data_IF_179023441698
#
_entry.id   IF_179023441698
#
_cell.length_a   1.000
_cell.length_b   1.000
_cell.length_c   1.000
_cell.angle_alpha   90.00
_cell.angle_beta   90.00
_cell.angle_gamma   90.00
#
_symmetry.space_group_name_H-M   'P 1'
#
loop_
_entity.id
_entity.type
_entity.pdbx_description
1 polymer ?
#
# COMPACT_ATOMS: atom_id res chain seq x y z
N UNK A 1 29.74 -13.72 -13.29
CA UNK A 1 30.49 -12.30 -14.05
C UNK A 1 29.38 -11.72 -14.95
N UNK A 2 29.28 -12.34 -16.47
CA UNK A 2 28.78 -12.05 -17.03
C UNK A 2 26.47 -12.11 -16.70
N UNK A 3 26.30 -12.33 -15.81
CA UNK A 3 24.80 -11.71 -14.96
C UNK A 3 24.75 -10.65 -14.88
N UNK A 4 26.43 -10.10 -13.87
CA UNK A 4 26.19 -8.92 -13.03
C UNK A 4 26.35 -7.61 -14.03
N UNK A 5 27.09 -7.98 -15.30
CA UNK A 5 27.04 -7.12 -16.09
C UNK A 5 26.04 -6.58 -16.70
N UNK A 6 25.23 -7.77 -17.39
CA UNK A 6 24.12 -7.48 -17.73
C UNK A 6 22.79 -6.73 -16.87
N UNK A 7 23.13 -7.32 -15.81
CA UNK A 7 21.89 -6.13 -14.90
C UNK A 7 22.24 -4.90 -14.61
N UNK A 8 24.00 -4.96 -14.40
CA UNK A 8 24.51 -3.25 -14.30
C UNK A 8 23.94 -2.52 -15.79
N UNK A 9 23.83 -3.52 -16.87
CA UNK A 9 23.73 -2.46 -17.91
C UNK A 9 21.98 -2.41 -18.18
N UNK A 10 21.00 -3.51 -17.52
CA UNK A 10 19.96 -2.97 -17.78
C UNK A 10 19.28 -2.00 -16.72
N UNK A 11 20.25 -2.01 -15.47
CA UNK A 11 20.02 -0.50 -14.72
C UNK A 11 20.36 0.62 -15.13
N UNK A 12 21.58 0.70 -15.86
CA UNK A 12 22.10 2.06 -16.70
C UNK A 12 20.91 2.70 -17.48
N UNK A 13 19.81 1.71 -18.45
CA UNK A 13 19.04 1.91 -19.21
C UNK A 13 17.54 2.10 -18.77
N UNK A 14 17.49 1.80 -17.42
CA UNK A 14 16.56 2.32 -16.40
C UNK A 14 16.83 3.42 -16.03
N UNK A 15 17.70 4.07 -15.23
CA UNK A 15 18.41 5.47 -15.14
C UNK A 15 18.14 6.42 -16.40
N UNK A 16 18.95 6.03 -17.47
CA UNK A 16 18.42 6.50 -18.95
C UNK A 16 17.00 7.11 -18.69
N UNK A 17 16.03 5.99 -18.71
CA UNK A 17 14.61 6.54 -18.79
C UNK A 17 14.55 7.37 -18.12
N UNK A 18 14.50 7.16 -16.59
CA UNK A 18 14.15 8.28 -15.81
C UNK A 18 14.71 9.93 -15.85
N UNK A 19 16.03 9.58 -16.48
CA UNK A 19 16.38 11.18 -17.10
C UNK A 19 15.72 11.98 -17.82
N UNK A 20 14.97 10.93 -18.83
CA UNK A 20 14.53 11.14 -20.41
C UNK A 20 13.32 11.72 -20.04
N UNK A 21 12.42 11.06 -18.97
CA UNK A 21 11.17 11.86 -18.70
C UNK A 21 11.29 12.98 -17.77
N UNK A 22 10.27 13.97 -18.29
CA UNK A 22 10.74 14.98 -17.84
C UNK A 22 9.42 15.39 -16.24
N UNK A 23 10.33 14.59 -15.66
CA UNK A 23 10.09 14.75 -14.30
C UNK A 23 10.08 15.69 -13.82
N UNK A 24 9.60 16.76 -13.09
CA UNK A 24 9.57 18.04 -12.39
C UNK A 24 10.88 17.61 -10.80
N UNK A 25 11.33 16.19 -10.44
CA UNK A 25 12.59 16.45 -10.06
C UNK A 25 13.48 17.30 -9.48
N UNK A 26 13.74 16.96 -8.61
CA UNK A 26 14.60 18.18 -7.74
C UNK A 26 15.71 17.71 -8.35
N UNK A 27 16.50 19.06 -8.27
CA UNK A 27 17.98 19.35 -8.90
C UNK A 27 18.67 18.22 -8.23
N UNK A 28 18.44 18.03 -6.73
CA UNK A 28 19.08 16.87 -5.67
C UNK A 28 18.85 15.56 -6.25
N UNK A 29 17.78 15.19 -7.18
CA UNK A 29 17.67 13.73 -7.37
C UNK A 29 18.63 13.39 -9.08
N UNK A 30 18.88 14.65 -9.82
CA UNK A 30 19.53 14.59 -10.82
C UNK A 30 20.87 14.49 -10.61
N UNK A 31 21.55 15.18 -9.88
CA UNK A 31 22.89 15.09 -9.02
C UNK A 31 23.37 13.95 -8.72
N UNK A 32 21.97 13.12 -7.83
CA UNK A 32 22.13 11.57 -7.56
C UNK A 32 22.32 10.69 -8.12
N UNK A 33 21.64 10.81 -9.12
CA UNK A 33 21.64 9.65 -10.61
C UNK A 33 22.66 9.62 -11.15
N UNK A 34 23.19 11.29 -11.57
CA UNK A 34 24.31 11.11 -12.12
C UNK A 34 25.66 10.80 -11.50
N UNK A 35 25.92 10.79 -10.21
CA UNK A 35 27.08 10.01 -8.84
C UNK A 35 26.82 8.85 -9.49
N UNK A 36 25.39 8.08 -9.31
CA UNK A 36 25.36 6.33 -9.70
C UNK A 36 25.77 5.91 -10.71
N UNK A 37 25.08 6.39 -12.08
CA UNK A 37 25.38 6.40 -13.04
C UNK A 37 27.02 6.33 -13.39
N UNK A 38 27.78 7.60 -12.79
CA UNK A 38 29.35 7.66 -13.09
C UNK A 38 29.87 6.30 -12.00
N UNK A 39 29.39 5.84 -10.98
CA UNK A 39 29.73 5.11 -10.20
C UNK A 39 30.17 3.31 -10.63
N UNK A 40 28.56 3.06 -11.44
CA UNK A 40 28.08 1.99 -11.98
C UNK A 40 29.29 1.70 -13.59
N UNK A 41 29.51 2.80 -13.86
CA UNK A 41 30.40 3.17 -15.36
C UNK A 41 31.48 2.54 -14.67
N UNK A 42 32.18 3.44 -13.52
CA UNK A 42 33.59 3.33 -13.46
C UNK A 42 33.93 1.25 -12.49
N UNK A 43 32.58 0.75 -12.17
CA UNK A 43 32.52 -0.90 -11.73
C UNK A 43 32.93 -1.68 -12.98
N UNK A 44 32.20 -0.81 -14.36
CA UNK A 44 32.55 -1.97 -15.13
C UNK A 44 33.66 -1.53 -16.14
N UNK A 45 34.05 -0.76 -16.14
CA UNK A 45 35.32 -0.79 -16.61
C UNK A 45 36.56 -0.99 -16.06
N UNK A 46 36.75 -1.59 -14.31
CA UNK A 46 37.37 -1.78 -13.68
C UNK A 46 37.16 -2.78 -13.56
N UNK A 47 38.53 -4.27 -14.22
CA UNK A 47 38.50 -5.67 -13.97
C UNK A 47 38.59 -6.14 -12.48
N UNK A 48 38.70 -5.22 -11.63
CA UNK A 48 39.69 -5.94 -10.13
C UNK A 48 38.94 -5.66 -9.04
N UNK A 49 37.42 -5.66 -9.33
CA UNK A 49 36.84 -5.88 -7.48
C UNK A 49 35.50 -6.37 -7.49
N UNK A 50 35.49 -8.03 -7.37
CA UNK A 50 34.17 -8.48 -7.35
C UNK A 50 33.85 -8.85 -5.88
N UNK A 51 34.13 -8.33 -4.57
CA UNK A 51 33.87 -8.78 -3.55
C UNK A 51 33.31 -7.18 -3.32
N UNK A 52 33.50 -5.92 -3.44
CA UNK A 52 32.75 -4.60 -3.45
C UNK A 52 31.38 -4.56 -4.21
N UNK A 53 31.41 -5.28 -5.18
CA UNK A 53 30.19 -4.84 -6.25
C UNK A 53 29.06 -6.25 -5.81
N UNK A 54 29.22 -7.47 -5.07
CA UNK A 54 28.62 -7.96 -4.54
C UNK A 54 27.58 -7.50 -3.34
N UNK A 55 28.32 -6.48 -2.07
CA UNK A 55 28.12 -5.66 -1.01
C UNK A 55 27.31 -4.89 -1.76
N UNK A 56 27.54 -3.95 -2.76
CA UNK A 56 27.01 -2.91 -3.47
C UNK A 56 25.39 -3.63 -4.02
N UNK A 57 25.41 -4.40 -4.96
CA UNK A 57 24.06 -5.00 -5.14
C UNK A 57 23.58 -5.69 -3.95
N UNK A 58 24.08 -6.42 -3.35
CA UNK A 58 22.86 -6.68 -1.52
C UNK A 58 22.54 -5.58 -0.89
N UNK A 59 23.20 -4.03 -0.93
CA UNK A 59 22.51 -2.63 -0.67
C UNK A 59 21.41 -2.17 -1.38
N UNK A 60 22.12 -2.38 -2.48
CA UNK A 60 20.57 -1.67 -3.61
C UNK A 60 19.67 -2.92 -3.81
N UNK A 61 18.85 -2.80 -2.15
CA UNK A 61 16.92 -3.10 -2.36
C UNK A 61 16.92 -2.32 -3.58
N UNK A 62 16.06 -2.58 -4.33
CA UNK A 62 15.19 -1.87 -5.43
C UNK A 62 14.86 -0.50 -4.42
N UNK A 63 15.60 0.68 -5.08
CA UNK A 63 14.81 1.52 -4.09
C UNK A 63 13.32 1.64 -4.66
N UNK A 64 12.76 1.28 -4.44
CA UNK A 64 10.98 1.54 -4.56
C UNK A 64 11.04 3.12 -5.04
N UNK A 65 11.66 3.76 -6.07
CA UNK A 65 11.10 5.00 -6.27
C UNK A 65 9.68 5.19 -6.29
N UNK A 66 9.04 5.46 -4.96
CA UNK A 66 7.47 5.89 -4.86
C UNK A 66 7.74 6.92 -5.48
N UNK A 67 6.92 7.20 -6.93
CA UNK A 67 6.68 8.66 -7.90
C UNK A 67 5.92 9.57 -6.61
N UNK A 68 6.80 10.20 -6.80
CA UNK A 68 6.01 11.27 -5.81
C UNK A 68 4.38 11.49 -5.90
N UNK A 69 3.77 11.80 -5.20
CA UNK A 69 1.98 11.98 -5.69
C UNK A 69 1.97 13.45 -7.35
N UNK A 70 1.17 12.30 -7.64
CA UNK A 70 0.51 13.48 -9.06
C UNK A 70 0.27 15.04 -8.75
N UNK A 71 -1.08 14.72 -7.44
CA UNK A 71 -1.56 15.63 -6.76
C UNK A 71 -0.84 15.64 -5.62
N UNK A 72 -1.20 16.88 -4.98
CA UNK A 72 -0.92 17.69 -3.72
C UNK A 72 -1.86 16.84 -2.51
N UNK A 73 -3.01 17.04 -3.37
CA UNK A 73 -4.14 16.42 -2.62
C UNK A 73 -5.48 16.18 -2.99
N UNK A 74 -6.36 16.00 -2.36
CA UNK A 74 -8.04 15.21 -3.10
C UNK A 74 -8.32 16.54 -4.03
N UNK A 75 -8.40 18.07 -3.88
CA UNK A 75 -8.78 19.09 -4.65
C UNK A 75 -8.46 19.64 -5.66
N UNK A 76 -6.53 19.32 -5.90
CA UNK A 76 -6.12 19.26 -7.16
C UNK A 76 -6.49 17.98 -8.19
N UNK A 77 -6.54 16.80 -7.15
CA UNK A 77 -6.68 15.48 -8.06
C UNK A 77 -8.25 16.01 -8.65
N UNK A 78 -9.19 16.10 -7.72
CA UNK A 78 -10.77 16.41 -8.85
C UNK A 78 -10.65 17.65 -9.68
N UNK A 79 -9.93 18.28 -9.28
CA UNK A 79 -9.82 19.81 -10.44
C UNK A 79 -9.24 18.84 -11.92
N UNK A 80 -8.44 18.44 -11.94
CA UNK A 80 -7.67 17.55 -12.93
C UNK A 80 -7.87 16.44 -13.75
N UNK A 81 -9.08 15.30 -13.09
CA UNK A 81 -8.97 14.33 -13.12
C UNK A 81 -10.49 14.38 -13.38
N UNK A 82 -10.98 13.49 -14.71
CA UNK A 82 -12.23 13.12 -15.13
C UNK A 82 -12.74 12.69 -14.35
N UNK A 83 -14.57 13.14 -13.80
CA UNK A 83 -15.39 12.10 -13.08
C UNK A 83 -15.73 10.75 -13.13
N UNK A 84 -14.95 10.06 -14.21
CA UNK A 84 -15.18 8.66 -14.41
C UNK A 84 -13.78 8.03 -14.67
N UNK A 85 -12.63 8.95 -14.39
CA UNK A 85 -11.39 8.29 -13.73
C UNK A 85 -11.38 7.44 -12.60
N UNK A 86 -12.45 8.01 -11.35
CA UNK A 86 -12.19 7.52 -9.92
C UNK A 86 -13.94 7.13 -9.56
N UNK A 87 -13.91 6.68 -8.01
CA UNK A 87 -14.88 6.47 -7.74
C UNK A 87 -14.83 6.57 -6.17
N UNK A 88 -15.96 7.12 -5.15
CA UNK A 88 -15.75 6.92 -3.67
C UNK A 88 -17.38 5.69 -3.69
N UNK A 89 -16.93 5.19 -2.35
CA UNK A 89 -17.41 4.12 -1.72
C UNK A 89 -17.84 4.30 -0.89
N UNK A 90 -18.97 4.93 -0.16
CA UNK A 90 -19.09 4.84 1.60
C UNK A 90 -20.48 4.25 2.01
N UNK A 91 -20.31 3.34 3.19
CA UNK A 91 -21.64 2.57 3.70
C UNK A 91 -21.25 2.53 5.51
N UNK A 92 -22.22 3.85 5.84
CA UNK A 92 -22.29 3.30 7.03
C UNK A 92 -23.28 2.56 8.47
N UNK A 93 -22.67 1.69 9.44
CA UNK A 93 -22.75 0.58 9.75
C UNK A 93 -22.95 1.24 11.69
N UNK A 94 -23.45 0.53 12.06
CA UNK A 94 -23.70 0.45 13.39
C UNK A 94 -22.66 -0.22 14.08
N UNK A 95 -21.44 0.67 14.73
CA UNK A 95 -19.99 0.00 14.34
C UNK A 95 -19.03 1.12 15.02
N UNK A 96 -18.12 1.08 16.07
CA UNK A 96 -17.01 2.13 16.26
C UNK A 96 -15.81 1.52 15.11
N UNK A 97 -15.78 0.81 14.34
CA UNK A 97 -15.21 0.67 13.70
C UNK A 97 -15.08 1.28 11.95
N UNK A 98 -14.07 1.81 11.59
CA UNK A 98 -14.29 2.20 10.30
C UNK A 98 -12.84 1.66 9.50
N UNK A 99 -13.44 0.64 8.12
CA UNK A 99 -12.50 0.16 7.29
C UNK A 99 -12.19 1.49 6.14
N UNK A 100 -11.53 1.57 6.00
CA UNK A 100 -10.55 1.89 4.92
C UNK A 100 -9.28 2.14 4.27
N UNK A 101 -10.21 2.10 2.52
CA UNK A 101 -8.82 1.87 1.53
C UNK A 101 -8.83 2.96 0.63
N UNK A 102 -7.92 3.86 1.04
CA UNK A 102 -7.40 5.23 0.47
C UNK A 102 -6.96 4.80 -0.95
N UNK A 103 -6.79 3.27 -1.36
CA UNK A 103 -5.55 3.45 -2.82
C UNK A 103 -6.72 2.75 -3.72
N UNK A 104 -7.92 2.65 -3.58
CA UNK A 104 -8.69 1.03 -4.01
C UNK A 104 -8.56 1.13 -5.86
N UNK A 105 -9.29 0.24 -6.26
CA UNK A 105 -9.81 -0.11 -7.84
C UNK A 105 -7.76 -0.33 -8.38
N UNK A 106 -7.71 0.40 -9.32
CA UNK A 106 -6.57 0.04 -9.94
C UNK A 106 -5.12 0.49 -9.15
N UNK A 107 -4.77 1.36 -8.43
CA UNK A 107 -3.82 1.49 -7.54
C UNK A 107 -3.39 0.54 -7.14
N UNK A 108 -3.90 0.26 -6.01
CA UNK A 108 -3.96 -0.72 -5.23
C UNK A 108 -4.59 -2.48 -5.09
N UNK A 109 -4.82 -2.94 -6.10
CA UNK A 109 -5.92 -3.72 -6.67
C UNK A 109 -6.16 -5.04 -5.38
N UNK A 110 -7.40 -5.22 -5.20
CA UNK A 110 -7.66 -6.03 -4.20
C UNK A 110 -7.92 -5.40 -3.00
N UNK A 111 -8.13 -4.26 -2.88
CA UNK A 111 -7.91 -3.75 -1.62
C UNK A 111 -9.64 -3.00 -1.45
N UNK A 112 -10.01 -2.55 -2.13
CA UNK A 112 -11.77 -2.22 -2.52
C UNK A 112 -12.72 -3.54 -2.44
N UNK A 113 -12.13 -4.72 -3.17
CA UNK A 113 -13.02 -6.02 -2.70
C UNK A 113 -13.13 -6.23 -2.13
N UNK A 114 -11.63 -6.23 -0.69
CA UNK A 114 -11.62 -6.14 0.84
C UNK A 114 -12.80 -5.56 1.40
N UNK A 115 -12.51 -4.11 0.91
CA UNK A 115 -13.12 -3.17 1.78
C UNK A 115 -15.18 -3.73 1.64
N UNK A 116 -15.59 -3.73 0.79
CA UNK A 116 -16.80 -3.70 0.11
C UNK A 116 -17.02 -5.09 0.91
N UNK A 117 -16.45 -6.00 0.91
CA UNK A 117 -17.18 -7.26 1.72
C UNK A 117 -16.96 -6.83 3.07
N UNK A 118 -16.26 -6.35 3.84
CA UNK A 118 -16.38 -6.22 4.92
C UNK A 118 -17.47 -4.57 5.47
N UNK A 119 -17.87 -4.34 4.46
CA UNK A 119 -18.69 -3.26 4.71
C UNK A 119 -19.93 -4.25 4.83
N UNK A 120 -20.31 -5.08 4.62
CA UNK A 120 -21.23 -5.46 5.22
C UNK A 120 -21.69 -5.67 6.37
N UNK A 121 -20.29 -5.73 7.49
CA UNK A 121 -20.48 -5.60 8.58
C UNK A 121 -20.44 -4.01 9.25
N UNK A 122 -19.36 -3.37 8.91
CA UNK A 122 -18.40 -2.47 9.15
C UNK A 122 -18.38 -1.39 8.47
N UNK A 123 -18.86 -0.21 8.81
CA UNK A 123 -18.43 1.28 8.59
C UNK A 123 -17.72 1.39 7.33
N UNK A 124 -17.91 1.81 6.45
CA UNK A 124 -16.68 1.50 5.25
C UNK A 124 -16.37 2.68 4.37
N UNK A 125 -15.23 3.67 3.71
CA UNK A 125 -14.80 4.46 3.20
C UNK A 125 -13.90 3.59 2.70
N UNK A 126 -13.57 3.51 0.61
CA UNK A 126 -12.82 3.88 0.03
C UNK A 126 -12.96 4.29 -0.99
N UNK A 127 -11.79 5.11 -1.52
CA UNK A 127 -11.19 5.47 -2.60
C UNK A 127 -10.79 4.82 -3.65
N UNK A 128 -11.80 4.58 -5.10
CA UNK A 128 -11.39 3.62 -6.50
C UNK A 128 -10.66 4.31 -7.23
N UNK A 129 -9.66 4.04 -8.24
CA UNK A 129 -9.03 4.57 -9.41
C UNK A 129 -9.64 3.55 -10.77
N UNK A 130 -10.35 4.23 -11.51
CA UNK A 130 -11.22 3.33 -12.57
C UNK A 130 -10.13 3.68 -13.94
N UNK A 131 -9.20 4.62 -13.55
CA UNK A 131 -8.21 5.00 -14.69
C UNK A 131 -7.74 3.44 -15.26
N UNK A 132 -7.45 3.36 -16.74
CA UNK A 132 -6.96 2.35 -17.23
C UNK A 132 -6.17 2.77 -18.40
N UNK A 133 -5.13 2.81 -18.90
CA UNK A 133 -3.89 3.09 -17.80
C UNK A 133 -3.88 4.15 -17.30
N UNK A 134 -2.82 3.75 -15.78
CA UNK A 134 -2.99 5.51 -15.44
C UNK A 134 -3.49 5.47 -14.02
N UNK A 135 -3.96 4.51 -13.21
CA UNK A 135 -4.68 4.71 -11.81
C UNK A 135 -3.61 4.96 -11.08
N UNK A 136 -2.57 4.68 -11.10
CA UNK A 136 -0.98 5.05 -10.03
C UNK A 136 -1.22 6.46 -9.58
N UNK A 137 -1.85 7.16 -11.20
CA UNK A 137 -1.74 9.05 -11.08
C UNK A 137 -2.77 9.55 -10.69
N UNK A 138 -3.52 8.42 -9.83
CA UNK A 138 -4.42 9.07 -8.87
C UNK A 138 -4.06 8.39 -7.21
N UNK A 139 -3.25 8.33 -6.95
CA UNK A 139 -2.35 7.76 -5.83
C UNK A 139 -2.05 8.77 -4.92
N UNK A 140 -2.76 9.42 -3.98
CA UNK A 140 -2.00 10.39 -2.82
C UNK A 140 -1.58 9.67 -1.47
N UNK A 141 -0.79 9.78 -1.23
CA UNK A 141 0.33 9.55 0.15
C UNK A 141 -0.79 9.63 1.04
N UNK A 142 -0.77 8.94 1.73
CA UNK A 142 -2.10 8.47 3.16
C UNK A 142 -2.07 9.90 3.95
N UNK A 143 -0.84 10.50 4.38
CA UNK A 143 -0.31 11.94 5.07
C UNK A 143 -1.36 13.17 3.80
N UNK A 144 -1.11 12.84 2.86
CA UNK A 144 -1.65 13.96 1.73
C UNK A 144 -3.25 13.69 1.26
N UNK A 145 -3.73 12.42 2.24
CA UNK A 145 -5.02 11.56 1.28
C UNK A 145 -6.14 12.82 2.34
N UNK A 146 -6.91 13.66 1.41
CA UNK A 146 -7.50 14.37 2.49
C UNK A 146 -9.39 14.68 1.35
N UNK A 147 -9.68 13.65 1.36
CA UNK A 147 -10.83 13.74 0.83
C UNK A 147 -11.94 13.82 1.74
N UNK A 148 -12.93 14.96 1.87
CA UNK A 148 -13.58 15.31 2.46
C UNK A 148 -14.72 13.98 3.34
N UNK A 149 -15.34 13.55 2.41
CA UNK A 149 -16.01 11.88 3.02
C UNK A 149 -15.47 11.35 4.02
N UNK A 150 -14.04 10.95 3.58
CA UNK A 150 -13.11 10.07 4.10
C UNK A 150 -12.96 10.53 5.81
N UNK A 151 -12.70 11.96 5.69
CA UNK A 151 -12.64 13.03 6.92
C UNK A 151 -13.60 12.64 8.02
N UNK A 152 -14.85 13.22 6.96
CA UNK A 152 -16.18 13.07 7.88
C UNK A 152 -16.26 11.38 8.66
N UNK A 153 -16.53 10.47 8.05
CA UNK A 153 -16.37 9.74 8.26
C UNK A 153 -15.72 8.99 9.97
N UNK A 154 -14.39 9.50 8.99
CA UNK A 154 -13.56 9.11 10.25
C UNK A 154 -13.71 9.90 11.91
N UNK A 155 -14.00 11.01 11.76
CA UNK A 155 -14.44 11.77 13.03
C UNK A 155 -15.56 11.09 13.55
N UNK A 156 -16.68 10.48 12.92
CA UNK A 156 -17.19 9.49 13.44
C UNK A 156 -16.73 8.40 14.10
N UNK A 157 -15.99 7.88 14.15
CA UNK A 157 -15.51 6.42 14.40
C UNK A 157 -14.37 6.45 15.46
N UNK A 158 -14.31 5.63 16.26
CA UNK A 158 -13.20 5.14 17.41
C UNK A 158 -12.05 4.80 16.65
N UNK A 159 -12.56 3.89 15.92
CA UNK A 159 -11.30 2.85 15.38
C UNK A 159 -10.91 2.50 13.58
N UNK A 160 -9.89 2.51 13.51
CA UNK A 160 -9.92 2.53 11.59
C UNK A 160 -8.99 1.14 11.35
N UNK A 161 -9.15 0.41 10.78
CA UNK A 161 -8.39 -0.61 9.54
C UNK A 161 -8.17 -0.60 8.48
N UNK A 162 -6.90 0.37 8.17
CA UNK A 162 -6.60 0.68 6.92
C UNK A 162 -6.03 -0.14 5.82
N UNK A 163 -6.71 -0.63 4.55
CA UNK A 163 -6.24 -1.42 4.16
C UNK A 163 -5.32 -0.68 2.36
N UNK A 164 -4.55 -1.12 2.58
CA UNK A 164 -3.26 -0.96 1.75
C UNK A 164 -2.14 -2.27 0.32
N UNK A 165 -2.00 -1.59 -0.51
CA UNK A 165 -0.95 -2.84 -1.07
C UNK A 165 0.21 -2.30 -1.18
N UNK A 166 1.31 -3.17 -1.39
CA UNK A 166 2.53 -2.70 -1.66
C UNK A 166 2.69 -3.70 -2.72
N UNK A 167 4.25 -3.26 -3.59
CA UNK A 167 4.88 -4.30 -4.23
C UNK A 167 5.82 -5.14 -3.68
N UNK A 168 5.87 -6.84 -3.76
CA UNK A 168 5.84 -7.97 -3.69
C UNK A 168 5.24 -8.65 -4.25
N UNK A 169 6.22 -9.97 -5.20
CA UNK A 169 5.39 -11.22 -5.33
C UNK A 169 5.31 -12.68 -4.23
N UNK A 170 5.59 -12.29 -3.33
CA UNK A 170 5.81 -13.22 -2.25
C UNK A 170 4.34 -12.96 -1.06
N UNK A 171 3.79 -13.66 -0.85
CA UNK A 171 2.54 -13.56 0.21
C UNK A 171 2.72 -13.40 1.06
N UNK A 172 2.67 -11.88 1.51
CA UNK A 172 3.05 -11.39 2.76
C UNK A 172 2.04 -10.00 3.10
N UNK A 173 1.59 -10.07 4.18
CA UNK A 173 1.36 -8.90 4.85
C UNK A 173 1.89 -8.18 6.01
N UNK A 174 2.51 -6.60 6.18
CA UNK A 174 3.05 -5.96 6.75
C UNK A 174 2.16 -4.89 7.69
N UNK A 175 2.29 -4.98 9.17
CA UNK A 175 1.49 -4.23 10.07
C UNK A 175 1.72 -3.43 10.85
N UNK A 176 1.15 -2.16 10.60
CA UNK A 176 1.38 -1.13 11.57
C UNK A 176 0.20 -0.57 12.34
N UNK A 177 -0.05 0.81 12.05
CA UNK A 177 -0.82 1.83 12.93
C UNK A 177 -0.65 2.36 13.71
N UNK A 178 -1.44 2.74 15.02
CA UNK A 178 -1.33 3.61 15.85
C UNK A 178 -1.58 2.87 17.40
N UNK A 179 -2.21 2.19 17.38
CA UNK A 179 -2.84 0.87 18.33
C UNK A 179 -1.68 -0.01 17.83
N UNK A 180 -0.84 -0.05 18.93
CA UNK A 180 0.62 -0.84 18.66
C UNK A 180 0.11 -2.53 19.42
N UNK A 181 -0.83 -2.68 20.31
CA UNK A 181 -1.53 -3.81 21.06
C UNK A 181 -1.90 -4.24 20.04
N UNK A 182 -3.33 -4.15 19.59
CA UNK A 182 -3.98 -4.75 18.71
C UNK A 182 -3.01 -4.67 17.28
N UNK A 183 -2.26 -4.17 16.38
CA UNK A 183 -1.26 -4.20 15.67
C UNK A 183 -0.26 -5.36 15.98
N UNK A 184 0.21 -5.90 16.89
CA UNK A 184 0.35 -6.90 17.50
C UNK A 184 -0.27 -7.95 17.46
N UNK A 185 -1.69 -8.03 17.98
CA UNK A 185 -2.36 -8.63 18.37
C UNK A 185 -2.78 -9.75 16.76
N UNK A 186 -3.15 -8.82 15.85
CA UNK A 186 -3.60 -8.70 14.27
C UNK A 186 -2.38 -9.63 13.91
N UNK A 187 -1.56 -9.51 14.36
CA UNK A 187 0.09 -10.25 13.84
C UNK A 187 0.27 -11.48 13.38
N UNK A 188 -0.47 -11.80 15.41
CA UNK A 188 -0.28 -13.09 15.62
C UNK A 188 -1.67 -13.55 15.16
N UNK A 189 -2.81 -13.03 15.09
CA UNK A 189 -3.73 -14.12 14.35
C UNK A 189 -3.93 -14.01 12.91
N UNK A 190 -3.11 -13.35 12.38
CA UNK A 190 -2.90 -13.46 11.01
C UNK A 190 -1.83 -14.95 10.80
N UNK A 191 -0.98 -15.04 11.37
CA UNK A 191 0.40 -15.88 11.18
C UNK A 191 -0.76 -17.03 12.03
N UNK A 192 -1.53 -16.99 13.13
CA UNK A 192 -2.40 -18.40 13.12
C UNK A 192 -3.14 -18.70 12.16
N UNK A 193 -3.69 -18.10 11.17
CA UNK A 193 -4.31 -18.30 10.21
C UNK A 193 -3.62 -18.90 8.72
N UNK A 194 -2.56 -18.89 9.25
CA UNK A 194 -1.66 -19.09 8.01
C UNK A 194 -1.37 -17.95 6.78
N UNK A 195 -1.54 -16.67 7.33
CA UNK A 195 -0.93 -15.69 6.79
C UNK A 195 0.85 -15.17 7.04
N UNK A 196 1.56 -14.86 6.00
CA UNK A 196 3.53 -14.58 6.73
C UNK A 196 2.74 -12.92 7.07
N UNK A 197 2.19 -12.81 8.53
CA UNK A 197 2.60 -11.51 8.90
C UNK A 197 3.67 -10.99 9.43
N UNK A 198 4.36 -9.95 9.05
CA UNK A 198 5.32 -9.15 10.28
C UNK A 198 4.89 -7.56 10.39
N UNK A 199 4.59 -7.42 12.15
CA UNK A 199 4.60 -6.32 12.69
C UNK A 199 5.89 -5.08 12.28
N UNK A 200 5.55 -3.75 12.00
CA UNK A 200 6.56 -2.87 11.68
C UNK A 200 6.97 -2.53 12.88
N UNK A 201 7.82 -1.94 13.18
CA UNK A 201 8.50 -0.54 13.92
C UNK A 201 8.09 1.01 13.47
N UNK A 202 7.75 1.34 14.32
CA UNK A 202 6.65 2.82 14.58
C UNK A 202 8.24 3.76 13.77
N UNK A 203 7.70 4.44 12.92
CA UNK A 203 8.28 5.96 12.19
C UNK A 203 9.03 5.16 10.55
N UNK A 204 8.84 3.84 10.22
CA UNK A 204 9.51 3.21 9.42
C UNK A 204 8.49 3.08 8.28
N UNK A 205 8.81 3.46 7.01
CA UNK A 205 7.85 3.24 5.60
C UNK A 205 6.92 2.32 5.82
N UNK A 206 5.59 2.45 5.79
CA UNK A 206 4.33 1.57 5.51
C UNK A 206 4.03 1.32 6.88
N UNK A 207 4.52 1.66 7.76
CA UNK A 207 4.02 1.52 9.58
C UNK A 207 2.72 2.16 9.29
N UNK A 208 2.85 3.43 9.09
CA UNK A 208 1.20 4.05 9.46
C UNK A 208 1.19 4.86 10.41
N UNK A 209 2.46 4.90 11.37
CA UNK A 209 2.19 5.51 12.71
C UNK A 209 2.26 7.08 12.84
N UNK A 210 2.58 7.82 11.49
CA UNK A 210 2.51 9.04 11.42
C UNK A 210 1.19 9.48 11.90
N UNK A 211 0.85 10.86 12.90
CA UNK A 211 -0.40 11.03 13.12
C UNK A 211 -1.35 12.11 11.85
N UNK A 212 -0.29 12.37 10.85
CA UNK A 212 -0.57 12.71 9.62
C UNK A 212 -1.61 11.93 8.84
N UNK A 213 -1.15 10.40 8.90
CA UNK A 213 -1.85 9.43 8.07
C UNK A 213 -3.30 9.61 8.16
N UNK A 214 -3.82 9.89 7.24
CA UNK A 214 -5.36 9.88 7.02
C UNK A 214 -6.00 9.06 7.79
N UNK A 215 -5.86 7.41 8.27
CA UNK A 215 -6.38 6.71 9.40
C UNK A 215 -5.99 6.85 10.54
N UNK A 216 -5.55 7.51 11.36
CA UNK A 216 -5.01 8.41 12.92
C UNK A 216 -6.01 9.44 12.71
N UNK A 217 -6.66 10.01 11.48
CA UNK A 217 -7.46 11.33 12.02
C UNK A 217 -9.38 10.85 12.68
N UNK A 218 -9.48 9.68 12.84
CA UNK A 218 -10.62 9.13 13.78
C UNK A 218 -10.62 9.53 15.15
N UNK A 219 -11.43 9.69 15.95
CA UNK A 219 -11.72 9.92 16.87
C UNK A 219 -10.98 9.38 18.07
N UNK A 220 -10.43 8.89 18.29
CA UNK A 220 -9.20 7.99 19.02
C UNK A 220 -7.77 8.17 19.02
N UNK A 221 -7.46 8.48 17.50
CA UNK A 221 -6.33 8.35 16.47
C UNK A 221 -5.82 6.96 16.40
N UNK A 222 -6.40 5.92 16.89
CA UNK A 222 -6.28 4.13 17.04
C UNK A 222 -6.37 3.85 15.71
N UNK A 223 -5.63 2.99 15.39
CA UNK A 223 -5.52 2.81 13.65
C UNK A 223 -4.34 1.50 13.62
N UNK A 224 -4.98 0.28 12.75
CA UNK A 224 -3.99 -0.77 12.45
C UNK A 224 -3.75 -0.16 10.97
N UNK A 225 -3.01 -0.50 10.24
CA UNK A 225 -3.03 -0.26 8.65
C UNK A 225 -2.20 -2.09 8.21
N UNK A 226 -2.37 -2.36 7.65
CA UNK A 226 -2.54 -3.78 6.97
C UNK A 226 -1.44 -3.19 5.22
N UNK A 227 -0.46 -3.53 5.42
CA UNK A 227 0.01 -3.32 3.43
C UNK A 227 -0.18 -4.97 3.10
N UNK A 228 -0.72 -4.78 1.84
CA UNK A 228 -1.03 -6.31 1.40
C UNK A 228 -0.12 -6.66 0.56
N UNK A 229 0.86 -7.16 0.11
CA UNK A 229 1.40 -7.63 -1.06
C UNK A 229 0.70 -7.94 -1.75
N UNK A 230 1.19 -7.74 -3.09
CA UNK A 230 0.79 -8.14 -4.42
C UNK A 230 0.20 -9.57 -4.35
N UNK A 231 1.31 -9.97 -4.32
CA UNK A 231 1.77 -11.53 -4.09
C UNK A 231 0.70 -12.48 -3.03
N UNK A 232 0.22 -11.84 -1.99
CA UNK A 232 -1.13 -12.15 -1.66
C UNK A 232 -2.74 -11.87 -1.87
N UNK A 233 -2.26 -10.41 -2.52
CA UNK A 233 -3.73 -10.05 -3.19
C UNK A 233 -4.00 -10.82 -4.40
N UNK A 234 -2.79 -10.89 -5.20
CA UNK A 234 -2.96 -12.22 -6.36
C UNK A 234 -4.06 -13.09 -6.15
N UNK A 235 -3.54 -14.04 -4.74
CA UNK A 235 -3.85 -14.92 -4.18
C UNK A 235 -5.25 -15.48 -4.10
N UNK A 236 -5.70 -14.20 -3.94
CA UNK A 236 -7.23 -14.43 -3.80
C UNK A 236 -8.43 -13.78 -4.59
N UNK A 237 -8.07 -13.98 -5.96
CA UNK A 237 -8.92 -13.75 -7.03
C UNK A 237 -8.11 -14.72 -8.00
N UNK A 238 -9.00 -15.65 -8.93
CA UNK A 238 -8.83 -16.36 -9.89
C UNK A 238 -8.60 -15.30 -11.02
N UNK A 239 -8.75 -14.06 -11.33
CA UNK A 239 -8.76 -12.97 -12.40
C UNK A 239 -8.20 -12.07 -12.15
N UNK A 240 -7.03 -11.65 -11.80
CA UNK A 240 -6.57 -10.20 -11.03
C UNK A 240 -6.32 -8.51 -12.12
N UNK A 241 -7.71 -8.54 -12.41
CA UNK A 241 -7.91 -7.86 -13.02
C UNK A 241 -9.05 -6.52 -12.50
N UNK A 242 -8.97 -5.57 -13.45
CA UNK A 242 -9.88 -4.38 -12.53
C UNK A 242 -11.37 -4.58 -12.44
N UNK A 243 -11.26 -5.71 -13.45
CA UNK A 243 -12.94 -6.07 -13.60
C UNK A 243 -13.54 -7.30 -13.20
N UNK A 244 -12.34 -8.18 -13.24
CA UNK A 244 -12.29 -9.62 -12.92
C UNK A 244 -12.26 -9.58 -11.11
N UNK A 245 -11.84 -8.82 -10.80
CA UNK A 245 -11.33 -9.70 -8.81
C UNK A 245 -12.86 -9.79 -8.09
N UNK A 246 -13.55 -8.44 -8.96
CA UNK A 246 -15.43 -8.57 -8.25
C UNK A 246 -16.06 -9.80 -8.48
N UNK A 247 -15.59 -10.59 -9.30
CA UNK A 247 -16.30 -11.81 -9.84
C UNK A 247 -15.84 -12.94 -9.91
N UNK A 248 -14.24 -13.10 -9.40
CA UNK A 248 -13.75 -14.18 -9.59
C UNK A 248 -12.55 -14.37 -7.89
N UNK A 249 -13.59 -13.98 -7.11
CA UNK A 249 -13.08 -13.94 -5.30
C UNK A 249 -13.42 -15.25 -5.35
N UNK A 250 -12.20 -16.19 -4.42
CA UNK A 250 -11.80 -17.20 -4.04
C UNK A 250 -12.08 -18.06 -2.70
N UNK A 251 -11.48 -19.03 -2.07
CA UNK A 251 -11.58 -19.72 -0.71
C UNK A 251 -10.81 -18.90 0.09
N UNK A 252 -9.41 -18.16 -0.69
CA UNK A 252 -8.28 -18.04 0.16
C UNK A 252 -8.77 -16.09 0.33
N UNK A 253 -9.77 -15.37 -0.56
CA UNK A 253 -10.49 -14.36 0.04
C UNK A 253 -11.52 -14.02 0.99
N UNK A 254 -11.85 -15.24 0.84
CA UNK A 254 -13.06 -15.52 2.08
C UNK A 254 -12.61 -15.56 3.51
N UNK A 255 -11.53 -16.93 3.19
CA UNK A 255 -10.69 -17.23 4.43
C UNK A 255 -10.10 -15.96 5.33
N UNK A 256 -9.39 -14.65 4.51
CA UNK A 256 -8.71 -13.77 5.01
C UNK A 256 -10.02 -12.50 5.90
N UNK A 257 -11.02 -12.45 4.87
CA UNK A 257 -12.56 -11.49 5.24
C UNK A 257 -12.62 -12.23 6.85
N UNK A 258 -12.95 -13.08 6.85
CA UNK A 258 -13.13 -14.15 8.34
C UNK A 258 -12.00 -14.19 9.34
N UNK A 259 -11.13 -13.87 8.54
CA UNK A 259 -9.82 -13.38 9.89
C UNK A 259 -9.92 -12.46 10.29
N UNK A 260 -10.09 -11.64 9.34
CA UNK A 260 -9.77 -9.95 10.04
C UNK A 260 -11.24 -9.55 10.57
N UNK A 261 -12.40 -9.90 10.57
CA UNK A 261 -14.20 -10.22 10.97
C UNK A 261 -13.70 -10.51 12.14
N UNK A 262 -13.23 -11.81 12.31
CA UNK A 262 -13.19 -12.16 13.76
C UNK A 262 -11.56 -11.46 14.67
N UNK A 263 -11.08 -11.41 14.00
CA UNK A 263 -10.25 -10.32 15.01
C UNK A 263 -10.90 -8.60 15.82
N UNK A 264 -11.81 -7.96 14.68
CA UNK A 264 -12.28 -7.00 14.57
C UNK A 264 -13.50 -7.30 15.94
N UNK A 265 -14.31 -8.28 15.97
CA UNK A 265 -14.87 -8.55 16.60
C UNK A 265 -14.75 -8.68 17.79
N UNK A 266 -13.85 -9.76 18.00
CA UNK A 266 -12.88 -9.88 19.26
C UNK A 266 -12.17 -8.56 19.79
N UNK A 267 -11.30 -8.08 19.50
CA UNK A 267 -10.48 -7.49 19.47
C UNK A 267 -10.92 -5.65 19.91
N UNK A 268 -11.93 -5.32 19.14
CA UNK A 268 -12.35 -4.08 19.14
C UNK A 268 -13.85 -4.01 19.41
N UNK A 269 -14.78 -4.75 19.10
CA UNK A 269 -16.11 -4.84 19.29
C UNK A 269 -16.48 -4.75 20.46
N UNK A 270 -15.72 -5.44 21.33
CA UNK A 270 -15.90 -6.40 22.40
C UNK A 270 -16.90 -7.53 22.32
N UNK A 271 -17.75 -7.72 20.94
CA UNK A 271 -18.32 -9.07 20.64
C UNK A 271 -17.85 -10.46 21.04
N UNK A 272 -17.24 -10.89 22.09
CA UNK A 272 -16.99 -11.73 21.72
C UNK A 272 -17.92 -13.20 21.43
N UNK A 273 -17.69 -14.28 20.95
CA UNK A 273 -18.06 -15.49 20.39
C UNK A 273 -19.21 -15.70 21.22
N UNK A 274 -20.36 -15.28 21.05
CA UNK A 274 -21.88 -15.68 21.56
C UNK A 274 -21.97 -17.72 21.14
N UNK A 275 -21.19 -18.08 21.78
CA UNK A 275 -21.18 -19.76 21.48
C UNK A 275 -23.13 -20.51 21.59
#
# INVERSE_FOLDING_TARGET
MLRIKNRIEELLKKIKRVEKGNFGGSHLLHLTLRKVTKLLKYITEKKSFPVLVTALVSFMNPISILAADKYRNFEELKANESPFNFAIFSKEQDTDVLILAPHGGGIEGGTSELAKELSETYSTYLFEALKTPGAFDLHLTSTNFDEPQALEMLKGHEFTLSLHGYASNEEHVLVGGTDRDKAEAITSTLNNAGYSAELLDEGTKLSGSSPNNVANKNKSGKSIQLELSTGLRKSMFNTFSLKGRSDTRNENFYNFIDTLSGFLNENVEGKGLTT
#
